data_IF_924700521039
#
_entry.id   IF_924700521039
#
_cell.length_a   1.000
_cell.length_b   1.000
_cell.length_c   1.000
_cell.angle_alpha   90.00
_cell.angle_beta   90.00
_cell.angle_gamma   90.00
#
_symmetry.space_group_name_H-M   'P 1'
#
loop_
_entity.id
_entity.type
_entity.pdbx_description
1 polymer ?
#
# COMPACT_ATOMS: atom_id res chain seq x y z
N UNK A 1 11.76 12.65 -21.27
CA UNK A 1 10.43 12.81 -21.62
C UNK A 1 9.49 13.03 -20.06
N UNK A 2 9.26 14.66 -20.15
CA UNK A 2 9.98 14.47 -18.40
C UNK A 2 11.23 13.90 -18.17
N UNK A 3 12.43 15.48 -18.45
CA UNK A 3 13.30 15.52 -17.30
C UNK A 3 12.54 16.55 -16.32
N UNK A 4 11.70 15.70 -15.60
CA UNK A 4 10.95 16.09 -14.33
C UNK A 4 11.55 15.39 -13.22
N UNK A 5 12.58 15.78 -12.67
CA UNK A 5 13.07 15.66 -11.27
C UNK A 5 12.58 14.63 -10.50
N UNK A 6 10.93 14.26 -10.69
CA UNK A 6 10.32 13.74 -9.91
C UNK A 6 10.36 12.76 -10.40
N UNK A 7 11.53 11.74 -10.02
CA UNK A 7 11.59 9.88 -10.50
C UNK A 7 10.39 9.10 -9.20
N UNK A 8 9.23 9.17 -9.47
CA UNK A 8 8.45 8.73 -8.21
C UNK A 8 9.00 7.45 -7.93
N UNK A 9 9.70 7.20 -6.84
CA UNK A 9 10.23 6.05 -6.26
C UNK A 9 9.16 5.08 -5.77
N UNK A 10 8.79 3.56 -6.28
CA UNK A 10 7.77 3.24 -5.75
C UNK A 10 8.14 2.40 -4.11
N UNK A 11 7.07 1.79 -3.58
CA UNK A 11 7.27 1.11 -2.09
C UNK A 11 7.61 0.09 -2.82
N UNK A 12 7.45 -0.69 -3.64
CA UNK A 12 8.51 -2.34 -3.92
C UNK A 12 10.17 -1.80 -4.24
N UNK A 13 10.41 -0.80 -4.79
CA UNK A 13 11.37 -0.54 -5.10
C UNK A 13 12.31 0.13 -3.61
N UNK A 14 12.11 0.63 -2.73
CA UNK A 14 12.32 1.05 -1.96
C UNK A 14 12.57 -0.54 -0.80
N UNK A 15 11.32 -1.20 -1.07
CA UNK A 15 11.65 -2.61 -0.24
C UNK A 15 12.67 -3.71 -0.50
N UNK A 16 13.04 -3.90 -1.60
CA UNK A 16 13.94 -4.25 -2.83
C UNK A 16 15.24 -3.51 -2.19
N UNK A 17 15.51 -2.35 -2.27
CA UNK A 17 16.99 -1.85 -1.67
C UNK A 17 16.90 -1.98 0.01
N UNK A 18 16.02 -2.33 0.50
CA UNK A 18 16.03 -2.53 2.21
C UNK A 18 16.57 -3.84 2.33
N UNK A 19 16.24 -4.72 1.58
CA UNK A 19 16.56 -6.21 1.75
C UNK A 19 17.84 -6.32 0.98
N UNK A 20 18.73 -5.36 0.49
CA UNK A 20 19.88 -5.60 0.23
C UNK A 20 20.27 -6.32 -1.11
N UNK A 21 19.30 -6.89 -1.90
CA UNK A 21 19.17 -8.05 -2.78
C UNK A 21 20.19 -7.37 -4.33
N UNK A 22 20.12 -5.96 -4.08
CA UNK A 22 20.58 -5.44 -5.77
C UNK A 22 21.97 -5.27 -5.55
N UNK A 23 22.75 -4.91 -4.36
CA UNK A 23 23.91 -4.52 -3.90
C UNK A 23 23.81 -4.14 -2.38
N UNK A 24 25.19 -3.77 -1.62
CA UNK A 24 25.14 -3.09 -0.45
C UNK A 24 25.44 -1.42 -1.20
N UNK A 25 24.63 -0.68 -0.61
CA UNK A 25 24.18 0.49 -0.45
C UNK A 25 24.99 1.47 0.36
N UNK A 26 25.86 2.60 0.31
CA UNK A 26 26.34 3.66 1.31
C UNK A 26 25.28 4.03 2.01
N UNK A 27 25.31 3.74 3.10
CA UNK A 27 24.50 4.31 4.72
C UNK A 27 23.46 6.02 4.18
N UNK A 28 24.51 6.86 3.89
CA UNK A 28 23.76 8.05 3.38
C UNK A 28 22.97 7.51 2.23
N UNK A 29 22.63 6.75 1.34
CA UNK A 29 22.39 6.34 0.37
C UNK A 29 20.49 5.52 1.16
N UNK A 30 20.67 5.21 2.13
CA UNK A 30 20.37 4.50 2.88
C UNK A 30 18.90 5.04 3.55
N UNK A 31 19.37 6.37 3.95
CA UNK A 31 18.97 7.24 4.96
C UNK A 31 18.29 8.11 3.60
N UNK A 32 19.00 8.66 2.53
CA UNK A 32 18.51 9.34 1.73
C UNK A 32 16.59 8.76 1.41
N UNK A 33 17.05 7.84 1.10
CA UNK A 33 16.27 6.74 0.40
C UNK A 33 14.91 6.76 1.49
N UNK A 34 14.94 6.64 2.54
CA UNK A 34 13.89 6.13 3.97
C UNK A 34 13.07 7.82 3.72
N UNK A 35 14.21 8.97 4.43
CA UNK A 35 13.49 10.14 4.16
C UNK A 35 12.68 10.60 2.96
N UNK A 36 13.03 10.00 2.02
CA UNK A 36 12.39 10.48 0.44
C UNK A 36 11.19 9.43 0.44
N UNK A 37 11.07 8.87 1.22
CA UNK A 37 9.52 7.66 1.74
C UNK A 37 8.90 7.93 2.83
N UNK A 38 9.39 8.81 3.23
CA UNK A 38 8.95 9.14 5.22
C UNK A 38 7.78 9.61 5.20
N UNK A 39 6.75 10.05 4.77
CA UNK A 39 5.67 10.28 4.47
C UNK A 39 5.17 9.30 4.46
N UNK A 40 5.21 8.19 3.43
CA UNK A 40 4.37 7.12 3.00
C UNK A 40 4.40 6.02 4.27
N UNK A 41 5.65 5.93 5.13
CA UNK A 41 6.43 5.05 6.00
C UNK A 41 5.66 5.39 7.07
N UNK A 42 5.38 6.85 7.11
CA UNK A 42 4.63 7.38 8.56
C UNK A 42 3.40 7.07 8.27
N UNK A 43 2.39 7.95 7.30
CA UNK A 43 0.77 7.16 7.57
C UNK A 43 0.86 6.05 6.66
N UNK A 44 1.71 4.90 6.65
CA UNK A 44 1.13 3.92 6.48
C UNK A 44 0.07 3.52 5.40
N UNK A 45 -0.79 2.80 5.12
CA UNK A 45 -1.97 2.35 4.24
C UNK A 45 -2.56 3.96 4.18
N UNK A 46 -2.63 4.67 5.22
CA UNK A 46 -3.18 6.27 4.97
C UNK A 46 -2.79 6.41 4.13
N UNK A 47 -1.26 7.00 3.80
CA UNK A 47 -0.70 7.32 2.34
C UNK A 47 -2.11 7.43 1.35
N UNK A 48 -2.65 6.09 1.15
CA UNK A 48 -3.35 5.91 -0.05
C UNK A 48 -4.88 6.69 -0.09
N UNK A 49 -4.90 7.55 -0.58
CA UNK A 49 -6.64 8.79 -0.14
C UNK A 49 -7.24 8.01 -0.97
N UNK A 50 -8.51 8.94 -0.48
CA UNK A 50 -9.64 7.94 -1.29
C UNK A 50 -9.68 9.41 -2.27
N UNK A 51 -10.97 8.77 -3.56
CA UNK A 51 -10.83 10.18 -4.70
C UNK A 51 -11.49 11.31 -4.16
N UNK A 52 -10.93 12.58 -4.63
CA UNK A 52 -11.32 13.73 -4.41
C UNK A 52 -11.86 14.67 -5.79
N UNK A 53 -13.06 15.34 -5.55
CA UNK A 53 -12.78 16.45 -6.44
C UNK A 53 -11.95 17.41 -6.62
N UNK A 54 -10.81 17.83 -5.57
CA UNK A 54 -10.03 18.34 -5.74
C UNK A 54 -8.87 17.85 -6.77
N UNK A 55 -8.50 16.88 -6.50
CA UNK A 55 -7.24 15.39 -6.66
C UNK A 55 -7.82 15.35 -8.48
N UNK A 56 -9.05 14.81 -8.59
CA UNK A 56 -9.68 14.61 -10.02
C UNK A 56 -9.28 16.15 -11.24
N UNK A 57 -9.71 17.36 -10.41
CA UNK A 57 -9.06 18.93 -11.04
C UNK A 57 -8.05 19.38 -11.10
N UNK A 58 -6.89 18.78 -10.17
CA UNK A 58 -5.41 18.81 -10.53
C UNK A 58 -4.72 17.74 -11.48
N UNK A 59 -5.63 16.55 -11.53
CA UNK A 59 -5.09 15.59 -13.03
C UNK A 59 -5.87 16.30 -14.04
N UNK A 60 -6.73 17.13 -14.20
CA UNK A 60 -7.04 17.35 -15.35
C UNK A 60 -6.11 18.91 -15.55
N UNK A 61 -5.66 19.43 -14.84
CA UNK A 61 -4.86 20.82 -15.23
C UNK A 61 -3.19 20.21 -15.90
N UNK A 62 -3.02 18.84 -15.01
CA UNK A 62 -1.66 18.89 -14.95
C UNK A 62 -1.14 18.68 -16.83
N UNK A 63 -0.30 19.50 -17.19
CA UNK A 63 0.28 19.64 -18.51
C UNK A 63 0.53 18.52 -18.73
N UNK A 64 1.67 18.30 -17.99
CA UNK A 64 2.77 17.36 -18.10
C UNK A 64 2.47 15.68 -18.73
N UNK A 65 1.52 15.50 -18.54
CA UNK A 65 0.75 13.70 -18.40
C UNK A 65 -0.04 14.11 -19.63
N UNK A 66 -0.33 13.62 -20.13
CA UNK A 66 -0.54 13.42 -22.18
C UNK A 66 -2.21 12.78 -21.77
N UNK A 67 -3.08 13.13 -22.23
CA UNK A 67 -4.30 12.98 -22.28
C UNK A 67 -5.07 11.63 -21.67
N UNK A 68 -4.70 10.74 -22.38
CA UNK A 68 -4.33 9.18 -22.71
C UNK A 68 -4.19 8.57 -21.21
N UNK A 69 -2.97 9.05 -20.55
CA UNK A 69 -2.50 8.57 -19.40
C UNK A 69 -3.43 9.14 -17.97
N UNK A 70 -4.13 10.32 -18.52
CA UNK A 70 -5.16 10.93 -17.07
C UNK A 70 -6.09 10.54 -17.55
N UNK A 71 -7.02 10.12 -18.68
CA UNK A 71 -7.94 9.37 -18.89
C UNK A 71 -7.81 7.90 -18.02
N UNK A 72 -7.17 6.92 -17.94
CA UNK A 72 -6.59 5.50 -17.74
C UNK A 72 -6.19 6.10 -16.33
N UNK A 73 -5.73 6.64 -15.57
CA UNK A 73 -5.83 6.88 -13.82
C UNK A 73 -6.77 7.48 -13.67
N UNK A 74 -7.78 8.25 -14.42
CA UNK A 74 -9.66 8.32 -13.71
C UNK A 74 -9.87 6.89 -13.80
N UNK A 75 -9.66 6.05 -14.94
CA UNK A 75 -9.90 4.83 -14.37
C UNK A 75 -9.62 3.53 -13.59
N UNK A 76 -8.43 3.97 -13.52
CA UNK A 76 -7.63 3.24 -12.04
C UNK A 76 -7.89 3.64 -11.01
N UNK A 77 -8.22 5.01 -10.72
CA UNK A 77 -8.95 5.49 -9.65
C UNK A 77 -10.46 5.17 -9.00
N UNK A 78 -11.39 4.69 -10.39
CA UNK A 78 -12.56 4.46 -9.96
C UNK A 78 -12.50 3.18 -9.47
N UNK A 79 -11.89 1.71 -10.19
CA UNK A 79 -11.51 0.76 -10.11
C UNK A 79 -10.97 0.49 -7.95
N UNK A 80 -10.13 1.37 -8.13
CA UNK A 80 -9.22 0.79 -6.70
C UNK A 80 -9.57 1.62 -5.53
N UNK A 81 -10.77 2.55 -5.81
CA UNK A 81 -11.28 4.13 -5.02
C UNK A 81 -10.40 4.65 -4.56
N UNK A 82 -8.81 4.90 -5.36
CA UNK A 82 -7.70 5.49 -4.65
C UNK A 82 -8.04 7.18 -5.56
N UNK A 83 -7.10 8.04 -4.94
CA UNK A 83 -6.82 9.38 -5.57
C UNK A 83 -6.52 9.23 -6.67
N UNK A 84 -7.17 10.67 -7.50
CA UNK A 84 -6.93 10.66 -8.98
C UNK A 84 -5.14 10.67 -9.15
N UNK A 85 -4.74 11.83 -8.55
CA UNK A 85 -3.40 12.07 -8.73
C UNK A 85 -2.32 11.12 -8.64
N UNK A 86 -2.62 10.12 -7.09
CA UNK A 86 -2.13 8.78 -6.99
C UNK A 86 -2.36 7.67 -7.82
N UNK A 87 -3.43 7.53 -8.32
CA UNK A 87 -3.46 6.62 -9.70
C UNK A 87 -2.86 7.28 -10.88
N UNK A 88 -2.73 7.99 -11.24
CA UNK A 88 -1.47 8.18 -11.99
C UNK A 88 -0.28 8.17 -11.59
N UNK A 89 -0.11 8.58 -10.68
CA UNK A 89 1.49 8.32 -10.47
C UNK A 89 2.04 6.94 -9.79
N UNK A 90 0.45 5.86 -9.76
CA UNK A 90 1.04 4.42 -9.34
C UNK A 90 1.10 4.00 -11.63
N UNK A 91 0.30 4.90 -12.05
CA UNK A 91 0.72 4.00 -13.33
C UNK A 91 1.83 4.34 -13.93
N UNK A 92 2.03 5.91 -13.82
CA UNK A 92 3.64 5.97 -14.14
C UNK A 92 4.86 5.12 -13.10
N UNK A 93 4.52 4.58 -12.22
CA UNK A 93 5.71 3.94 -11.35
C UNK A 93 5.74 2.42 -12.36
N UNK A 94 3.88 1.88 -12.17
CA UNK A 94 3.87 0.76 -13.63
C UNK A 94 4.47 0.95 -14.45
N UNK A 95 4.14 1.60 -15.20
CA UNK A 95 4.98 2.12 -16.98
C UNK A 95 6.39 1.82 -16.49
N UNK A 96 6.79 2.40 -15.69
CA UNK A 96 8.83 2.40 -15.40
C UNK A 96 8.94 1.25 -15.61
N UNK A 97 8.92 0.44 -14.39
CA UNK A 97 8.95 -1.16 -13.76
C UNK A 97 8.50 -2.22 -14.36
N UNK A 98 7.40 -2.06 -14.72
CA UNK A 98 6.66 -3.27 -14.87
C UNK A 98 6.21 -3.75 -16.59
N UNK A 99 5.83 -2.71 -16.81
CA UNK A 99 5.81 -2.60 -18.28
C UNK A 99 6.59 -2.56 -19.67
N UNK A 100 6.80 -4.17 -19.89
CA UNK A 100 7.76 -4.33 -21.11
C UNK A 100 7.33 -3.94 -22.68
N UNK A 101 6.22 -3.44 -23.19
CA UNK A 101 5.72 -2.78 -24.27
C UNK A 101 6.55 -1.43 -24.47
N UNK A 102 6.83 -0.85 -25.42
CA UNK A 102 7.41 0.34 -26.32
C UNK A 102 5.92 1.29 -26.02
N UNK A 103 6.47 2.73 -26.15
CA UNK A 103 5.54 3.71 -26.01
C UNK A 103 4.40 4.08 -27.02
N UNK A 104 4.87 2.83 -28.71
CA UNK A 104 3.43 3.22 -29.48
C UNK A 104 2.56 1.83 -29.34
N UNK A 105 3.37 0.76 -28.37
CA UNK A 105 2.51 -0.50 -28.09
C UNK A 105 1.26 0.13 -26.81
N UNK A 106 1.85 1.13 -26.05
CA UNK A 106 0.91 1.59 -25.26
C UNK A 106 0.03 2.60 -25.85
N UNK A 107 -0.02 3.40 -27.06
CA UNK A 107 -1.02 3.60 -27.15
C UNK A 107 -1.86 3.05 -27.97
N UNK A 108 -1.88 1.98 -28.51
CA UNK A 108 -2.90 0.61 -28.89
C UNK A 108 -3.12 -0.15 -27.58
N UNK A 109 -2.48 -0.05 -26.62
CA UNK A 109 -3.39 -0.71 -25.65
C UNK A 109 -4.12 0.06 -24.87
N UNK A 110 -3.86 1.33 -24.50
CA UNK A 110 -4.87 2.27 -24.37
C UNK A 110 -6.23 2.27 -25.01
N UNK A 111 -6.50 2.00 -26.41
CA UNK A 111 -7.15 1.83 -27.16
C UNK A 111 -7.64 0.78 -27.63
N UNK A 112 -7.42 0.03 -27.48
CA UNK A 112 -7.93 -1.52 -27.36
C UNK A 112 -8.54 -1.66 -25.95
N UNK A 113 -10.16 -2.01 -25.68
CA UNK A 113 -10.83 -1.65 -24.52
C UNK A 113 -10.04 -2.60 -24.04
N UNK A 114 -10.59 -3.99 -24.58
CA UNK A 114 -9.81 -5.95 -23.98
C UNK A 114 -8.24 -5.22 -23.32
N UNK A 115 -7.19 -4.91 -23.87
CA UNK A 115 -6.28 -4.30 -23.80
C UNK A 115 -6.01 -3.97 -22.50
N UNK A 116 -6.68 -2.90 -22.75
CA UNK A 116 -6.99 -1.29 -21.87
C UNK A 116 -7.72 -2.22 -20.36
N UNK A 117 -8.42 -2.62 -20.13
CA UNK A 117 -9.15 -3.75 -18.97
C UNK A 117 -8.16 -4.42 -18.51
N UNK A 118 -6.71 -5.57 -19.51
CA UNK A 118 -6.12 -5.99 -18.56
C UNK A 118 -4.96 -5.29 -18.46
N UNK A 119 -4.59 -4.38 -18.50
CA UNK A 119 -3.93 -3.56 -17.92
C UNK A 119 -4.11 -2.93 -16.95
N UNK A 120 -5.12 -2.44 -16.82
CA UNK A 120 -5.89 -2.16 -15.63
C UNK A 120 -6.17 -3.30 -14.77
N UNK A 121 -5.97 -4.49 -14.73
CA UNK A 121 -5.94 -5.37 -13.80
C UNK A 121 -4.83 -5.48 -12.91
N UNK A 122 -3.89 -5.47 -14.05
CA UNK A 122 -2.19 -5.62 -13.84
C UNK A 122 -1.66 -3.90 -13.10
N UNK A 123 -2.41 -3.48 -13.25
CA UNK A 123 -2.19 -1.89 -12.41
C UNK A 123 -2.86 -2.29 -10.57
N UNK A 124 -3.72 -3.03 -10.79
CA UNK A 124 -4.59 -3.19 -9.36
C UNK A 124 -3.31 -4.22 -8.40
N UNK A 125 -3.14 -4.97 -8.99
CA UNK A 125 -2.14 -6.11 -8.70
C UNK A 125 -0.95 -5.74 -7.94
N UNK A 126 -0.54 -4.64 -8.88
CA UNK A 126 0.70 -3.77 -8.77
C UNK A 126 0.24 -2.79 -6.97
N UNK A 127 -0.72 -2.40 -7.48
CA UNK A 127 -1.07 -1.40 -6.19
C UNK A 127 -1.31 -1.87 -5.36
N UNK A 128 -1.51 -3.90 -4.98
CA UNK A 128 -2.18 -3.84 -3.57
C UNK A 128 -0.67 -4.43 -3.42
N UNK A 129 0.42 -4.74 -4.59
CA UNK A 129 1.65 -5.36 -4.10
C UNK A 129 2.59 -4.21 -3.17
N UNK A 130 2.35 -2.77 -3.64
CA UNK A 130 2.96 -1.41 -3.23
C UNK A 130 2.47 -1.67 -1.80
N UNK A 131 1.03 -1.90 -1.45
CA UNK A 131 0.89 -1.36 -0.10
C UNK A 131 1.29 -2.60 0.64
N UNK A 132 1.67 -3.74 0.23
CA UNK A 132 2.01 -4.80 1.11
C UNK A 132 3.62 -4.82 1.13
N UNK A 133 4.42 -4.07 0.13
CA UNK A 133 5.65 -3.50 0.29
C UNK A 133 5.97 -2.42 1.12
N UNK A 134 5.27 -1.54 1.15
CA UNK A 134 5.27 -0.38 2.28
C UNK A 134 5.03 -1.04 3.87
N UNK A 135 3.71 -1.61 3.82
CA UNK A 135 4.08 -2.31 5.64
C UNK A 135 5.23 -3.20 5.60
N UNK A 136 5.65 -4.02 4.52
CA UNK A 136 6.88 -4.94 5.00
C UNK A 136 8.28 -4.06 4.89
N UNK A 137 8.59 -2.69 4.92
CA UNK A 137 9.38 -1.80 4.98
C UNK A 137 9.09 -1.45 6.46
N UNK A 138 8.29 -1.32 6.92
CA UNK A 138 8.34 -0.66 8.02
C UNK A 138 8.45 -1.70 9.59
N UNK A 139 7.75 -3.03 8.74
CA UNK A 139 8.29 -4.59 9.54
C UNK A 139 9.87 -4.94 9.85
N UNK A 140 10.39 -4.50 8.20
CA UNK A 140 12.16 -4.70 8.25
C UNK A 140 12.78 -4.03 9.29
N UNK A 141 12.16 -2.51 9.48
CA UNK A 141 12.84 -1.20 10.11
C UNK A 141 12.73 -1.68 11.32
N UNK A 142 11.69 -2.48 11.97
CA UNK A 142 11.52 -2.82 13.41
C UNK A 142 12.35 -3.85 13.35
N UNK A 143 12.49 -4.53 12.90
CA UNK A 143 13.07 -6.35 12.99
C UNK A 143 14.52 -5.85 12.97
N UNK A 144 15.01 -4.81 12.61
CA UNK A 144 16.64 -4.55 12.37
C UNK A 144 17.41 -3.63 12.70
N UNK A 145 16.18 -2.42 13.41
CA UNK A 145 16.94 -1.64 14.06
C UNK A 145 17.33 -1.42 15.20
N UNK A 146 17.40 -2.59 16.10
CA UNK A 146 18.55 -2.81 17.24
C UNK A 146 19.64 -3.85 17.29
N UNK A 147 19.39 -4.74 15.26
CA UNK A 147 20.44 -5.61 15.40
C UNK A 147 21.84 -5.19 14.72
N UNK A 148 22.68 -5.46 15.96
CA UNK A 148 24.04 -5.20 16.04
C UNK A 148 24.91 -5.46 14.73
N UNK A 149 24.30 -6.32 14.10
CA UNK A 149 25.44 -6.82 12.70
C UNK A 149 24.56 -6.72 11.59
N UNK A 150 23.38 -5.62 12.04
CA UNK A 150 22.55 -5.39 10.11
C UNK A 150 23.89 -3.97 9.95
N UNK A 151 24.21 -4.10 8.66
CA UNK A 151 24.66 -2.75 8.32
C UNK A 151 23.62 -1.73 8.18
N UNK A 152 22.61 -1.36 8.18
CA UNK A 152 22.46 -0.15 7.92
C UNK A 152 21.29 -0.01 9.89
N UNK A 153 22.00 -0.63 10.59
CA UNK A 153 21.07 -0.18 12.11
C UNK A 153 20.77 1.01 12.38
N UNK A 154 21.89 2.23 12.17
CA UNK A 154 22.08 3.40 12.41
C UNK A 154 20.91 4.23 11.61
N UNK A 155 20.58 3.89 10.96
CA UNK A 155 19.66 4.67 9.66
C UNK A 155 18.34 4.21 9.50
N UNK A 156 18.38 2.54 10.39
CA UNK A 156 16.96 1.91 10.90
C UNK A 156 16.52 2.25 11.96
N UNK A 157 16.87 2.49 13.04
CA UNK A 157 16.87 2.96 14.43
C UNK A 157 16.86 4.36 14.13
N UNK A 158 17.42 5.54 13.61
CA UNK A 158 17.02 6.73 13.18
C UNK A 158 15.61 7.05 12.38
N UNK A 159 15.65 5.96 12.28
CA UNK A 159 13.65 6.07 11.09
C UNK A 159 13.05 5.33 12.37
N UNK A 160 12.92 4.20 12.99
CA UNK A 160 12.33 3.78 14.18
C UNK A 160 12.11 4.85 14.99
N UNK A 161 13.08 6.07 15.58
CA UNK A 161 13.04 6.46 16.29
C UNK A 161 11.84 7.86 15.98
N UNK A 162 11.66 8.24 14.90
CA UNK A 162 11.07 9.21 14.19
C UNK A 162 9.83 8.62 13.90
N UNK A 163 9.58 7.08 13.57
CA UNK A 163 8.08 6.85 13.54
C UNK A 163 7.38 6.29 15.17
N UNK A 164 8.37 6.09 16.16
CA UNK A 164 7.85 5.75 17.07
C UNK A 164 6.29 6.43 17.86
N UNK A 165 6.61 7.82 17.81
CA UNK A 165 5.25 8.29 18.40
C UNK A 165 4.30 8.24 18.07
N UNK A 166 3.87 7.88 17.05
CA UNK A 166 2.33 7.87 16.22
C UNK A 166 2.04 6.57 16.00
N UNK A 167 3.15 5.53 15.74
CA UNK A 167 2.96 4.44 15.14
C UNK A 167 2.01 3.43 15.49
N UNK A 168 1.97 2.89 16.91
CA UNK A 168 0.81 2.32 17.07
C UNK A 168 -0.57 2.71 17.03
N UNK A 169 -1.03 3.88 17.08
CA UNK A 169 -2.02 4.64 17.49
C UNK A 169 -2.74 4.88 15.78
N UNK A 170 -1.84 4.90 14.54
CA UNK A 170 -2.42 4.88 13.28
C UNK A 170 -1.62 3.50 12.42
N UNK A 171 -1.82 2.84 13.33
CA UNK A 171 -1.64 1.14 12.35
C UNK A 171 -2.79 0.61 13.49
N UNK A 172 -3.38 0.84 13.99
CA UNK A 172 -4.30 0.63 15.00
C UNK A 172 -5.07 0.64 14.48
N UNK A 173 -5.27 2.03 13.94
CA UNK A 173 -6.87 2.67 13.30
C UNK A 173 -7.03 2.07 11.98
N UNK A 174 -5.60 1.98 11.12
CA UNK A 174 -6.05 1.26 10.10
C UNK A 174 -6.41 0.14 10.10
N UNK A 175 -5.77 -1.02 10.94
CA UNK A 175 -6.74 -2.51 11.14
C UNK A 175 -7.90 -2.28 11.83
N UNK A 176 -8.53 -1.14 12.12
CA UNK A 176 -9.79 -1.08 12.39
C UNK A 176 -10.89 -0.67 11.16
N UNK A 177 -10.11 0.21 10.42
CA UNK A 177 -11.21 0.51 9.08
C UNK A 177 -11.33 -0.74 8.15
N UNK A 178 -9.91 -1.38 8.00
CA UNK A 178 -9.76 -2.27 7.21
C UNK A 178 -11.16 -3.80 7.62
N UNK A 179 -10.73 -3.78 8.71
CA UNK A 179 -12.09 -5.06 9.04
C UNK A 179 -13.58 -4.68 9.14
N UNK A 180 -13.81 -3.22 9.46
CA UNK A 180 -15.27 -2.66 8.97
C UNK A 180 -15.39 -2.07 7.84
N UNK A 181 -14.20 -2.23 7.03
CA UNK A 181 -14.50 -1.86 5.38
C UNK A 181 -15.41 -2.33 4.76
N UNK A 182 -16.54 -1.76 4.13
CA UNK A 182 -17.59 -2.11 3.04
C UNK A 182 -16.86 -2.70 1.76
N UNK A 183 -17.31 -3.73 1.56
CA UNK A 183 -17.29 -4.33 0.28
C UNK A 183 -17.17 -3.65 -1.26
N UNK A 184 -16.12 -3.23 -2.32
CA UNK A 184 -16.22 -2.41 -3.26
C UNK A 184 -17.18 -3.15 -4.06
N UNK A 185 -18.60 -2.33 -5.13
CA UNK A 185 -19.76 -2.65 -5.48
C UNK A 185 -19.37 -2.01 -6.96
N UNK A 186 -20.42 -2.39 -8.07
CA UNK A 186 -19.84 -1.84 -9.30
C UNK A 186 -20.53 -0.58 -9.44
N UNK A 187 -21.62 0.02 -8.41
CA UNK A 187 -21.95 1.43 -8.30
C UNK A 187 -20.80 2.44 -8.09
N UNK A 188 -19.94 1.34 -6.94
CA UNK A 188 -18.78 2.58 -6.35
C UNK A 188 -17.93 2.87 -7.15
N UNK A 189 -17.12 1.55 -7.23
CA UNK A 189 -16.11 1.33 -8.28
C UNK A 189 -16.17 0.80 -9.79
N UNK A 190 -17.33 0.47 -10.39
CA UNK A 190 -17.81 0.63 -11.71
C UNK A 190 -17.97 -0.70 -12.16
N UNK A 191 -18.36 -1.02 -13.28
CA UNK A 191 -18.57 -2.07 -13.77
C UNK A 191 -17.39 -3.33 -13.76
N UNK A 192 -16.43 -2.98 -13.87
CA UNK A 192 -15.20 -3.80 -13.91
C UNK A 192 -14.82 -4.67 -12.42
N UNK A 193 -15.65 -4.18 -11.53
CA UNK A 193 -15.36 -4.58 -9.94
C UNK A 193 -16.78 -5.45 -9.83
N UNK A 194 -16.00 -6.86 -10.57
CA UNK A 194 -16.61 -8.50 -10.40
C UNK A 194 -16.20 -8.92 -9.16
N UNK A 195 -17.67 -9.94 -9.23
CA UNK A 195 -16.93 -10.59 -7.59
C UNK A 195 -15.94 -11.38 -7.60
N UNK A 196 -15.06 -11.25 -8.63
CA UNK A 196 -13.15 -11.65 -8.51
C UNK A 196 -12.69 -10.84 -7.87
N UNK A 197 -12.64 -9.45 -8.60
CA UNK A 197 -11.97 -7.99 -8.12
C UNK A 197 -12.21 -7.99 -6.81
N UNK A 198 -13.97 -7.89 -5.86
CA UNK A 198 -14.37 -7.98 -4.71
C UNK A 198 -13.57 -9.06 -3.51
N UNK A 199 -13.85 -10.35 -4.22
CA UNK A 199 -12.94 -11.25 -3.62
C UNK A 199 -11.01 -10.89 -3.57
N UNK A 200 -10.57 -10.41 -4.40
CA UNK A 200 -9.21 -10.39 -4.47
C UNK A 200 -8.81 -9.01 -3.51
N UNK A 201 -9.83 -7.93 -3.43
CA UNK A 201 -9.75 -6.67 -2.50
C UNK A 201 -9.75 -7.22 -0.84
N UNK A 202 -10.69 -8.26 -0.94
CA UNK A 202 -11.07 -8.84 0.52
C UNK A 202 -9.73 -9.86 0.88
N UNK A 203 -9.17 -10.38 -0.08
CA UNK A 203 -7.95 -11.21 0.37
C UNK A 203 -6.76 -10.22 1.02
N UNK A 204 -6.62 -9.10 -0.11
CA UNK A 204 -6.02 -7.98 0.08
C UNK A 204 -5.91 -7.45 1.46
N UNK A 205 -7.25 -7.19 2.11
CA UNK A 205 -7.52 -6.77 3.75
C UNK A 205 -7.08 -7.50 4.55
N UNK A 206 -7.67 -8.81 4.32
CA UNK A 206 -6.75 -9.83 5.10
C UNK A 206 -5.30 -10.06 5.10
N UNK A 207 -4.29 -9.91 4.26
CA UNK A 207 -2.82 -9.97 4.37
C UNK A 207 -2.98 -8.76 4.49
N UNK A 208 -3.05 -7.36 4.53
CA UNK A 208 -3.15 -5.98 5.32
C UNK A 208 -3.51 -5.97 6.66
N UNK A 209 -4.13 -6.47 7.15
CA UNK A 209 -4.47 -6.88 8.57
C UNK A 209 -3.64 -7.69 9.17
N UNK A 210 -3.00 -8.64 8.48
CA UNK A 210 -2.15 -9.56 9.41
C UNK A 210 -1.01 -9.10 9.52
N UNK A 211 -0.32 -8.25 8.37
CA UNK A 211 0.87 -7.42 8.54
C UNK A 211 0.99 -6.43 9.27
N UNK A 212 -0.32 -5.51 9.85
CA UNK A 212 -0.31 -4.48 10.73
C UNK A 212 -0.13 -5.40 11.95
N UNK A 213 -0.63 -6.77 12.28
CA UNK A 213 -0.65 -6.94 13.36
C UNK A 213 0.75 -7.26 13.93
N UNK A 214 1.18 -7.79 12.80
CA UNK A 214 2.64 -8.27 12.99
C UNK A 214 3.69 -7.04 13.30
N UNK A 215 3.49 -6.07 12.52
CA UNK A 215 4.31 -4.53 12.97
C UNK A 215 4.02 -4.36 14.03
N UNK A 216 2.76 -4.08 15.05
CA UNK A 216 2.07 -3.94 15.95
C UNK A 216 2.56 -5.27 17.43
N UNK A 217 2.53 -6.07 17.19
CA UNK A 217 3.26 -7.05 17.79
C UNK A 217 4.59 -6.96 18.19
N UNK A 218 5.49 -6.72 16.89
CA UNK A 218 6.75 -6.46 16.75
C UNK A 218 6.92 -5.41 17.58
N UNK A 219 6.39 -4.64 17.48
CA UNK A 219 6.71 -3.38 17.89
C UNK A 219 6.52 -3.01 19.26
N UNK A 220 5.54 -4.04 20.50
CA UNK A 220 5.52 -3.94 21.68
C UNK A 220 6.63 -5.24 22.38
N UNK A 221 7.41 -5.62 21.06
CA UNK A 221 8.94 -6.84 21.91
C UNK A 221 9.63 -5.88 22.16
N UNK A 222 9.42 -4.68 21.77
CA UNK A 222 10.70 -3.53 21.98
C UNK A 222 10.21 -2.35 23.06
N UNK A 223 9.20 -1.65 22.92
CA UNK A 223 8.32 -0.64 23.23
C UNK A 223 7.68 -1.22 24.47
N UNK A 224 7.27 -0.34 25.44
CA UNK A 224 6.53 -0.71 26.71
C UNK A 224 4.72 -0.70 26.11
N UNK A 225 3.90 -1.28 26.42
CA UNK A 225 2.49 -0.81 26.46
C UNK A 225 1.85 -0.31 27.34
N UNK A 226 1.18 0.95 26.56
CA UNK A 226 0.58 1.63 27.79
C UNK A 226 -0.81 0.93 27.88
N UNK A 227 -1.83 1.09 29.30
CA UNK A 227 -2.86 0.68 29.94
C UNK A 227 -3.79 0.92 28.68
N UNK A 228 -3.70 1.81 28.62
CA UNK A 228 -4.46 2.90 27.19
C UNK A 228 -4.68 2.23 25.48
N UNK A 229 -3.66 1.29 25.48
CA UNK A 229 -3.15 1.07 24.41
C UNK A 229 -3.89 -0.51 24.09
N UNK A 230 -3.12 -0.88 25.52
CA UNK A 230 -3.89 -2.81 25.62
C UNK A 230 -5.56 -2.66 25.78
N UNK A 231 -6.21 -1.25 26.30
CA UNK A 231 -7.92 -1.19 26.29
C UNK A 231 -8.25 -1.30 24.72
N UNK A 232 -7.68 -0.45 24.04
CA UNK A 232 -7.61 -0.38 22.96
C UNK A 232 -8.00 -1.46 22.18
N UNK A 233 -6.72 -2.33 21.88
CA UNK A 233 -6.73 -3.40 21.51
C UNK A 233 -7.63 -4.49 21.84
N UNK A 234 -7.84 -4.79 23.10
CA UNK A 234 -8.76 -5.65 23.25
C UNK A 234 -10.57 -5.45 23.61
N UNK A 235 -10.59 -4.03 23.41
CA UNK A 235 -11.52 -3.62 22.61
C UNK A 235 -12.19 -3.95 21.12
N UNK A 236 -10.63 -3.64 20.44
CA UNK A 236 -10.80 -4.04 18.73
C UNK A 236 -11.00 -5.54 18.86
N UNK A 237 -10.30 -6.29 19.32
CA UNK A 237 -10.53 -8.09 19.36
C UNK A 237 -11.69 -8.52 19.66
N UNK A 238 -12.57 -7.80 20.57
CA UNK A 238 -13.46 -8.66 21.35
C UNK A 238 -14.87 -7.95 20.09
N UNK A 239 -14.71 -6.63 19.56
CA UNK A 239 -15.39 -6.08 18.53
C UNK A 239 -15.40 -7.45 17.00
N UNK A 240 -14.36 -7.15 16.61
CA UNK A 240 -14.05 -8.50 15.98
C UNK A 240 -13.90 -9.46 16.05
N UNK A 241 -13.94 -10.01 16.86
CA UNK A 241 -14.12 -11.47 17.89
C UNK A 241 -13.34 -12.65 17.13
N UNK A 242 -11.78 -11.78 17.27
CA UNK A 242 -10.59 -12.14 17.06
C UNK A 242 -10.64 -13.16 15.52
N UNK A 243 -10.62 -12.38 14.47
CA UNK A 243 -10.75 -11.78 13.31
C UNK A 243 -12.15 -12.97 12.71
N UNK A 244 -12.66 -13.64 13.26
CA UNK A 244 -13.86 -14.08 12.95
C UNK A 244 -15.04 -13.27 12.73
N UNK A 245 -14.79 -12.17 13.27
CA UNK A 245 -15.95 -11.18 12.62
C UNK A 245 -15.27 -10.13 11.91
N UNK A 246 -15.44 -10.17 10.65
CA UNK A 246 -15.01 -9.48 9.37
C UNK A 246 -16.71 -8.87 8.71
N UNK A 247 -16.64 -7.73 8.19
CA UNK A 247 -17.64 -7.36 7.40
C UNK A 247 -18.24 -7.96 5.94
N UNK A 248 -17.07 -8.68 5.50
CA UNK A 248 -17.17 -9.33 4.34
C UNK A 248 -16.92 -10.62 4.55
N UNK A 249 -17.49 -11.83 5.52
CA UNK A 249 -17.02 -12.97 6.14
C UNK A 249 -17.84 -13.83 4.61
N UNK A 250 -19.21 -13.55 4.11
CA UNK A 250 -19.27 -14.61 3.16
C UNK A 250 -18.42 -14.34 1.53
N UNK A 251 -17.36 -13.53 1.83
CA UNK A 251 -16.48 -13.26 0.71
C UNK A 251 -14.86 -14.41 0.89
N UNK A 252 -15.31 -14.62 2.25
CA UNK A 252 -14.29 -15.90 2.71
C UNK A 252 -14.41 -17.60 2.05
N UNK A 253 -13.47 -17.91 0.71
CA UNK A 253 -13.11 -18.73 0.47
C UNK A 253 -11.71 -19.35 1.45
N UNK A 254 -11.88 -20.95 0.94
CA UNK A 254 -10.55 -21.82 1.68
C UNK A 254 -9.63 -21.48 1.70
N UNK A 255 -9.35 -20.95 0.60
CA UNK A 255 -7.55 -19.63 0.58
C UNK A 255 -7.30 -19.14 1.30
N UNK A 256 -8.65 -18.36 2.18
CA UNK A 256 -8.44 -17.24 2.95
C UNK A 256 -8.09 -17.86 4.58
N UNK A 257 -8.90 -19.14 5.09
CA UNK A 257 -8.19 -19.58 6.18
C UNK A 257 -7.52 -19.06 7.19
N UNK A 258 -6.16 -19.52 6.44
CA UNK A 258 -4.50 -19.76 7.04
C UNK A 258 -4.51 -17.88 7.43
N UNK A 259 -5.45 -16.99 6.68
CA UNK A 259 -4.88 -15.60 6.96
C UNK A 259 -6.18 -14.94 8.35
N UNK A 260 -7.22 -15.45 8.03
CA UNK A 260 -7.94 -15.64 9.53
C UNK A 260 -7.62 -16.29 10.92
N UNK A 261 -7.27 -17.27 10.40
CA UNK A 261 -6.38 -17.89 11.69
C UNK A 261 -5.24 -16.80 12.64
N UNK A 262 -4.58 -16.46 11.22
CA UNK A 262 -3.41 -15.63 11.97
C UNK A 262 -3.78 -14.63 12.35
N UNK A 263 -4.77 -13.98 11.71
CA UNK A 263 -5.49 -12.76 12.23
C UNK A 263 -5.83 -12.39 14.36
N UNK A 264 -6.57 -13.95 14.34
CA UNK A 264 -7.09 -14.29 15.69
C UNK A 264 -7.69 -15.63 15.83
#
# INVERSE_FOLDING_TARGET
>A
MAESEMSVRSCRELWTILLGRSALREPAQIEAELDRHWDRLHQGLSYYKSPSPSSAGKVKENKDVAQPLKDFGLRISKLLGLDEQQSVQLLQCYLQEDYRGTRDSLKVVLKDERQSQTLLFKIADYYYEERMCLLRCVLLLLTYFQDERHPYRAEYSNCVNKLEKDLVSNYQSQFENLFKAEAPTWETHGNLMTERQVSRWFLQCLREQSLLLEIIFLYYAYFEMSPSDLLGFTKIFKEQGFGLRQTNRQLVDKSMDALVDRIG
#
